data_IF_700165349361
#
_entry.id   IF_700165349361
#
_cell.length_a   1.000
_cell.length_b   1.000
_cell.length_c   1.000
_cell.angle_alpha   90.00
_cell.angle_beta   90.00
_cell.angle_gamma   90.00
#
_symmetry.space_group_name_H-M   'P 1'
#
loop_
_entity.id
_entity.type
_entity.pdbx_description
1 polymer ?
#
# COMPACT_ATOMS: atom_id res chain seq x y z
N UNK A 1 3.57 12.97 -6.63
CA UNK A 1 2.40 12.59 -5.52
C UNK A 1 2.91 12.57 -3.77
N UNK A 2 2.04 13.35 -3.30
CA UNK A 2 2.03 13.16 -2.18
C UNK A 2 2.05 11.35 -1.85
N UNK A 3 2.52 11.01 -1.00
CA UNK A 3 2.49 9.09 -0.69
C UNK A 3 1.85 9.33 1.23
N UNK A 4 1.28 8.33 1.18
CA UNK A 4 0.72 7.78 2.38
C UNK A 4 -0.91 8.48 2.42
N UNK A 5 -1.47 7.18 3.57
CA UNK A 5 -3.05 7.24 3.71
C UNK A 5 -3.37 7.09 4.81
N UNK A 6 -4.92 7.88 5.32
CA UNK A 6 -5.25 7.38 6.65
C UNK A 6 -5.85 5.80 6.71
N UNK A 7 -5.14 5.17 7.77
CA UNK A 7 -5.61 3.89 7.78
C UNK A 7 -6.74 4.00 9.38
N UNK A 8 -7.91 3.35 9.38
CA UNK A 8 -8.76 2.81 10.45
C UNK A 8 -8.51 1.81 10.60
N UNK A 9 -8.15 1.09 12.43
CA UNK A 9 -7.99 -0.10 12.63
C UNK A 9 -9.84 -0.45 12.90
N UNK A 10 -9.72 -1.96 13.74
CA UNK A 10 -10.76 -2.67 13.53
C UNK A 10 -11.74 -2.05 15.19
N UNK A 11 -10.88 -1.26 15.80
CA UNK A 11 -10.83 -0.51 17.42
C UNK A 11 -11.36 1.12 16.64
N UNK A 12 -11.53 1.51 15.93
CA UNK A 12 -11.56 2.47 14.87
C UNK A 12 -10.45 3.73 15.58
N UNK A 13 -9.44 3.64 15.65
CA UNK A 13 -8.30 4.38 15.90
C UNK A 13 -7.76 4.15 14.67
N UNK A 14 -7.56 5.73 14.60
CA UNK A 14 -7.18 6.37 12.90
C UNK A 14 -5.58 6.75 13.53
N UNK A 15 -4.71 6.38 12.33
CA UNK A 15 -3.48 7.06 12.20
C UNK A 15 -2.87 7.28 10.94
N UNK A 16 -1.58 8.06 10.50
CA UNK A 16 -1.41 7.93 9.33
C UNK A 16 -0.25 7.24 8.93
N UNK A 17 -0.07 6.43 7.94
CA UNK A 17 0.03 5.43 7.22
C UNK A 17 1.50 5.77 5.94
N UNK A 18 2.56 6.58 5.97
CA UNK A 18 3.47 6.68 5.30
C UNK A 18 4.25 5.69 4.66
N UNK A 19 3.82 5.36 2.97
CA UNK A 19 4.12 4.48 2.87
C UNK A 19 5.26 4.61 2.27
N UNK A 20 5.49 5.80 1.83
CA UNK A 20 6.86 6.13 0.62
C UNK A 20 6.79 5.73 -0.76
N UNK A 21 5.53 5.24 -1.37
CA UNK A 21 5.07 5.06 -2.62
C UNK A 21 3.51 5.06 -2.73
N UNK A 22 3.31 5.22 -4.02
CA UNK A 22 1.88 5.21 -4.57
C UNK A 22 1.28 3.88 -4.41
N UNK A 23 2.45 2.76 -5.15
CA UNK A 23 1.96 1.40 -5.58
C UNK A 23 1.59 0.56 -3.87
N UNK A 24 2.76 1.23 -2.80
CA UNK A 24 2.41 0.88 -1.28
C UNK A 24 1.00 1.16 -0.80
N UNK A 25 0.44 2.65 -0.95
CA UNK A 25 -0.58 3.42 -0.57
C UNK A 25 -1.75 2.21 -1.23
N UNK A 26 -1.46 1.45 -2.67
CA UNK A 26 -2.67 0.73 -2.75
C UNK A 26 -2.93 -0.38 -2.42
N UNK A 27 -1.94 -1.04 -2.45
CA UNK A 27 -1.28 -2.45 -1.52
C UNK A 27 -2.10 -2.28 0.08
N UNK A 28 -1.81 -1.17 0.45
CA UNK A 28 -2.27 -1.64 2.07
C UNK A 28 -3.38 -0.65 2.36
N UNK A 29 -4.53 -1.00 0.86
CA UNK A 29 -6.19 -0.64 1.31
C UNK A 29 -6.79 -1.73 1.77
N UNK A 30 -6.41 -2.53 2.31
CA UNK A 30 -6.70 -3.96 3.33
C UNK A 30 -7.18 -4.52 2.88
N UNK A 31 -7.93 -5.87 3.41
CA UNK A 31 -8.59 -6.73 2.21
C UNK A 31 -8.11 -8.32 2.30
N UNK A 32 -6.73 -8.59 2.80
CA UNK A 32 -5.79 -9.55 2.90
C UNK A 32 -6.91 -10.87 3.81
N UNK A 33 -6.47 -11.84 3.08
CA UNK A 33 -7.49 -13.49 3.60
C UNK A 33 -6.12 -13.16 5.30
N UNK A 34 -7.07 -14.07 6.07
CA UNK A 34 -6.68 -14.40 7.33
C UNK A 34 -5.16 -15.11 7.35
N UNK A 35 -4.32 -14.92 7.90
CA UNK A 35 -3.26 -15.62 8.55
C UNK A 35 -2.12 -14.69 7.09
N UNK A 36 -2.56 -13.81 6.25
CA UNK A 36 -1.77 -13.23 5.32
C UNK A 36 -0.50 -12.37 5.84
N UNK A 37 -0.22 -12.24 7.15
CA UNK A 37 0.61 -11.11 7.62
C UNK A 37 0.49 -10.04 7.31
N UNK A 38 -0.35 -8.97 6.46
CA UNK A 38 -0.10 -8.00 5.74
C UNK A 38 -1.16 -7.39 6.87
N UNK A 39 -0.43 -6.03 7.34
CA UNK A 39 -0.79 -5.20 8.29
C UNK A 39 -1.02 -5.32 9.64
N UNK A 40 -1.53 -4.53 10.51
CA UNK A 40 -1.71 -5.18 12.01
C UNK A 40 -2.64 -6.21 12.39
N UNK A 41 -2.31 -7.22 13.14
CA UNK A 41 -2.59 -8.01 13.80
C UNK A 41 -2.71 -7.21 15.42
N UNK A 42 -3.80 -6.56 14.67
CA UNK A 42 -4.90 -5.68 16.05
C UNK A 42 -4.98 -6.78 16.82
N UNK A 43 -4.84 -8.38 16.79
CA UNK A 43 -4.92 -9.53 18.14
C UNK A 43 -6.47 -9.63 17.75
N UNK A 44 -7.24 -9.64 16.47
CA UNK A 44 -8.91 -10.52 16.93
C UNK A 44 -8.66 -10.90 16.03
N UNK A 45 -9.81 -12.43 15.90
CA UNK A 45 -9.99 -13.25 15.04
C UNK A 45 -10.45 -12.42 13.51
N UNK A 46 -10.70 -13.21 12.34
CA UNK A 46 -10.92 -12.60 11.42
C UNK A 46 -11.90 -13.19 11.02
N UNK A 47 -13.38 -12.04 10.38
CA UNK A 47 -14.43 -12.84 9.61
C UNK A 47 -14.58 -14.27 9.13
N UNK A 48 -14.83 -15.11 9.20
CA UNK A 48 -15.07 -16.51 9.16
C UNK A 48 -15.46 -16.21 6.96
N UNK A 49 -16.28 -15.01 6.53
CA UNK A 49 -16.56 -14.96 5.39
C UNK A 49 -14.84 -14.18 4.49
N UNK A 50 -14.10 -14.00 4.97
CA UNK A 50 -12.63 -13.70 4.63
C UNK A 50 -12.80 -12.16 4.68
N UNK A 51 -13.56 -11.23 4.81
CA UNK A 51 -13.62 -10.31 4.93
C UNK A 51 -12.57 -9.41 5.85
N UNK A 52 -11.94 -8.12 5.93
CA UNK A 52 -10.99 -8.03 7.35
C UNK A 52 -11.64 -6.74 7.25
N UNK A 53 -11.82 -6.50 8.59
CA UNK A 53 -12.26 -5.05 9.42
C UNK A 53 -11.81 -3.42 8.27
N UNK A 54 -10.76 -3.74 7.69
CA UNK A 54 -10.11 -2.62 7.11
C UNK A 54 -9.77 -2.42 5.52
N UNK A 55 -10.82 -4.19 5.16
CA UNK A 55 -10.57 -3.84 3.52
C UNK A 55 -11.57 -2.35 3.19
N UNK A 56 -10.55 -1.53 2.34
CA UNK A 56 -10.94 0.10 1.74
C UNK A 56 -11.14 -0.45 0.56
N UNK A 57 -11.13 -1.94 -0.18
CA UNK A 57 -12.03 -2.16 -1.58
C UNK A 57 -12.91 -3.08 -1.07
N UNK A 58 -14.09 -2.98 -0.25
CA UNK A 58 -14.98 -3.73 -0.46
C UNK A 58 -16.25 -3.51 -1.65
N UNK A 59 -16.72 -2.75 -2.41
CA UNK A 59 -17.33 -2.49 -3.13
C UNK A 59 -16.49 -1.26 -4.26
N UNK A 60 -17.02 -1.85 -5.49
CA UNK A 60 -16.77 -0.78 -6.68
C UNK A 60 -16.52 0.87 -6.67
N UNK A 61 -17.20 1.56 -6.13
CA UNK A 61 -17.16 2.73 -4.92
C UNK A 61 -16.49 2.96 -4.22
N UNK A 62 -15.67 2.27 -3.88
CA UNK A 62 -14.16 2.18 -2.88
C UNK A 62 -13.49 2.84 -3.50
N UNK A 63 -13.22 1.76 -4.63
CA UNK A 63 -12.30 1.84 -5.79
C UNK A 63 -12.10 3.39 -6.61
N UNK A 64 -13.60 3.81 -7.31
CA UNK A 64 -13.41 5.28 -7.64
C UNK A 64 -13.10 6.17 -6.25
N UNK A 65 -13.14 6.11 -5.32
CA UNK A 65 -13.08 7.28 -4.21
C UNK A 65 -11.12 7.29 -3.35
N UNK A 66 -10.96 6.09 -4.05
CA UNK A 66 -9.27 6.02 -3.57
C UNK A 66 -8.94 6.87 -4.82
N UNK A 67 -9.40 6.60 -6.06
CA UNK A 67 -8.42 7.12 -7.34
C UNK A 67 -9.05 8.55 -7.26
N UNK A 68 -10.15 8.78 -6.92
CA UNK A 68 -10.54 10.28 -7.20
C UNK A 68 -9.46 10.90 -6.29
N UNK A 69 -9.33 10.52 -4.90
CA UNK A 69 -8.77 11.29 -4.15
C UNK A 69 -7.05 11.08 -4.50
N UNK A 70 -6.91 10.99 -5.47
CA UNK A 70 -4.96 10.35 -6.30
C UNK A 70 -4.96 11.31 -7.32
N UNK A 71 -5.82 10.82 -8.13
CA UNK A 71 -5.43 11.25 -9.74
C UNK A 71 -7.12 11.93 -10.31
N UNK A 72 -6.79 13.57 -10.59
CA UNK A 72 -7.82 14.37 -10.85
C UNK A 72 -7.96 13.99 -12.73
N UNK A 73 -9.87 13.92 -12.68
CA UNK A 73 -10.54 13.88 -13.27
C UNK A 73 -10.98 12.34 -14.01
N UNK A 74 -10.49 11.33 -13.10
CA UNK A 74 -11.17 9.87 -13.51
C UNK A 74 -12.57 9.90 -13.16
N UNK A 75 -13.34 9.55 -14.69
CA UNK A 75 -14.84 9.26 -14.08
C UNK A 75 -14.83 8.16 -13.16
N UNK A 76 -15.56 8.42 -12.33
CA UNK A 76 -16.03 6.80 -11.79
C UNK A 76 -17.38 6.41 -12.29
N UNK A 77 -16.47 5.01 -12.62
CA UNK A 77 -17.46 4.15 -13.26
C UNK A 77 -17.01 2.57 -13.00
N UNK A 78 -16.06 2.41 -11.80
CA UNK A 78 -16.12 0.68 -11.21
C UNK A 78 -16.91 -0.05 -11.20
N UNK A 79 -16.94 -1.44 -12.44
CA UNK A 79 -17.91 -2.46 -11.89
C UNK A 79 -17.00 -3.43 -11.18
N UNK A 80 -18.12 -4.70 -10.95
CA UNK A 80 -17.08 -5.69 -10.35
C UNK A 80 -16.06 -6.29 -10.51
N UNK A 81 -16.20 -5.90 -12.63
CA UNK A 81 -14.76 -6.70 -12.57
C UNK A 81 -13.30 -5.51 -12.49
N UNK A 82 -13.69 -4.41 -12.64
CA UNK A 82 -12.49 -3.55 -12.35
C UNK A 82 -12.06 -3.70 -10.96
N UNK A 83 -12.97 -4.06 -9.70
CA UNK A 83 -13.08 -3.48 -8.16
C UNK A 83 -12.42 -5.66 -8.78
N UNK A 84 -12.38 -6.53 -9.31
CA UNK A 84 -11.26 -7.87 -8.75
C UNK A 84 -10.46 -7.74 -9.53
N UNK A 85 -9.92 -7.22 -10.62
CA UNK A 85 -8.68 -6.43 -11.28
C UNK A 85 -7.38 -5.88 -10.10
N UNK A 86 -8.59 -4.56 -9.55
CA UNK A 86 -7.93 -3.60 -8.44
C UNK A 86 -7.45 -4.88 -7.29
N UNK A 87 -8.19 -5.48 -6.86
CA UNK A 87 -8.00 -6.48 -5.72
C UNK A 87 -6.54 -7.29 -5.92
N UNK A 88 -6.55 -8.25 -7.59
CA UNK A 88 -5.16 -8.29 -7.73
C UNK A 88 -4.24 -8.11 -7.95
N UNK A 89 -4.56 -6.64 -8.33
CA UNK A 89 -2.74 -6.02 -8.36
C UNK A 89 -2.65 -5.49 -6.67
N UNK A 90 -3.68 -5.06 -6.51
CA UNK A 90 -3.33 -5.33 -4.65
C UNK A 90 -2.53 -5.97 -4.30
N UNK A 91 -3.10 -7.09 -4.31
CA UNK A 91 -2.40 -8.53 -3.47
C UNK A 91 -1.12 -9.11 -4.15
N UNK A 92 -0.88 -8.71 -5.17
CA UNK A 92 0.23 -8.53 -5.97
C UNK A 92 1.36 -7.79 -5.44
N UNK A 93 0.97 -6.76 -5.33
CA UNK A 93 1.99 -5.44 -5.09
C UNK A 93 2.40 -5.64 -3.55
N UNK A 94 1.47 -6.08 -2.67
CA UNK A 94 1.57 -6.42 -1.12
C UNK A 94 2.51 -7.87 -1.14
N UNK A 95 2.11 -8.85 -1.60
CA UNK A 95 3.37 -10.36 -2.01
C UNK A 95 4.31 -9.70 -2.12
N UNK A 96 4.96 -8.71 -3.35
CA UNK A 96 6.34 -8.50 -3.99
C UNK A 96 6.79 -7.58 -2.95
N UNK A 97 5.80 -6.69 -1.99
CA UNK A 97 6.44 -5.94 -1.27
C UNK A 97 7.48 -6.74 0.55
N UNK A 98 6.42 -7.56 0.38
CA UNK A 98 6.91 -8.56 1.92
C UNK A 98 8.15 -9.68 1.34
N UNK A 99 7.94 -10.00 -0.06
CA UNK A 99 9.33 -10.94 -0.87
C UNK A 99 10.45 -9.66 -1.01
N UNK A 100 10.44 -8.84 -1.16
CA UNK A 100 11.34 -8.11 -1.09
C UNK A 100 11.95 -7.32 0.16
N UNK A 101 11.16 -7.13 1.03
CA UNK A 101 11.52 -6.91 2.27
C UNK A 101 11.77 -8.22 3.07
N UNK A 102 11.83 -9.14 3.08
CA UNK A 102 12.35 -10.35 3.74
C UNK A 102 13.57 -10.71 2.85
N UNK A 103 13.57 -10.57 1.91
CA UNK A 103 14.47 -10.92 0.47
C UNK A 103 14.76 -12.38 0.58
N UNK A 104 13.19 -12.73 0.39
CA UNK A 104 12.68 -14.10 -0.86
C UNK A 104 12.21 -14.38 -1.78
N UNK A 105 12.38 -14.71 -2.61
CA UNK A 105 12.12 -15.56 -3.61
C UNK A 105 10.42 -14.88 -3.48
N UNK A 106 10.09 -14.28 -4.96
CA UNK A 106 8.46 -13.55 -5.96
C UNK A 106 8.17 -14.77 -6.42
N UNK A 107 6.88 -14.70 -6.23
CA UNK A 107 6.17 -15.49 -7.46
C UNK A 107 6.16 -15.31 -8.96
N UNK A 108 6.29 -15.97 -9.67
CA UNK A 108 5.91 -15.47 -10.99
C UNK A 108 5.03 -14.76 -11.58
N UNK A 109 3.72 -15.42 -10.95
CA UNK A 109 2.37 -14.76 -10.96
C UNK A 109 2.17 -13.38 -10.65
N UNK A 110 2.90 -12.84 -9.53
CA UNK A 110 2.55 -11.87 -8.68
C UNK A 110 3.40 -10.78 -9.47
N UNK A 111 4.38 -11.03 -10.39
CA UNK A 111 5.28 -10.12 -11.25
C UNK A 111 4.43 -9.99 -12.78
N UNK A 112 4.15 -11.50 -13.17
CA UNK A 112 3.37 -10.86 -14.31
C UNK A 112 2.18 -10.02 -14.20
N UNK A 113 1.34 -10.28 -13.31
CA UNK A 113 -0.06 -9.16 -12.86
C UNK A 113 0.65 -7.85 -12.73
N UNK A 114 1.81 -7.57 -12.26
CA UNK A 114 1.93 -6.33 -12.09
C UNK A 114 2.49 -5.75 -13.17
N UNK A 115 3.37 -6.20 -14.42
CA UNK A 115 4.03 -5.94 -15.26
C UNK A 115 2.75 -5.91 -16.24
N UNK A 116 1.65 -6.64 -16.24
CA UNK A 116 0.52 -6.42 -17.22
C UNK A 116 -0.26 -5.32 -16.94
N UNK A 117 -0.60 -5.06 -15.98
CA UNK A 117 -0.72 -3.78 -15.42
C UNK A 117 -0.20 -1.98 -15.81
N UNK A 118 1.44 -2.37 -15.40
CA UNK A 118 2.44 -1.46 -15.51
C UNK A 118 2.38 -1.24 -17.13
N UNK A 119 1.76 -2.25 -18.22
CA UNK A 119 2.02 -2.34 -20.01
C UNK A 119 0.69 -1.30 -20.72
N UNK A 120 -0.39 -1.56 -19.36
CA UNK A 120 -1.28 -0.36 -20.19
C UNK A 120 -0.74 1.52 -20.05
N UNK A 121 -1.79 1.88 -21.11
CA UNK A 121 -1.39 3.12 -20.86
C UNK A 121 -1.71 3.80 -19.53
N UNK A 122 -0.57 4.90 -19.07
CA UNK A 122 -0.62 5.82 -18.47
C UNK A 122 -1.58 6.94 -18.36
N UNK A 123 -1.52 7.47 -17.14
CA UNK A 123 -1.86 9.27 -17.31
C UNK A 123 -1.16 9.45 -17.70
N UNK A 124 -1.47 10.35 -19.07
CA UNK A 124 -0.80 11.32 -19.97
C UNK A 124 0.23 12.76 -19.09
N UNK A 125 1.13 12.77 -19.01
CA UNK A 125 1.69 14.08 -18.25
C UNK A 125 1.61 15.36 -19.13
N UNK A 126 0.76 16.47 -17.68
CA UNK A 126 -0.15 17.41 -18.41
C UNK A 126 0.60 18.61 -17.76
N UNK A 127 1.13 20.16 -18.18
CA UNK A 127 1.06 20.82 -17.80
C UNK A 127 -0.03 21.76 -17.85
N UNK A 128 -0.82 22.28 -16.83
CA UNK A 128 -1.52 23.59 -16.35
C UNK A 128 -1.60 24.81 -17.15
N UNK A 129 -2.94 25.45 -17.46
CA UNK A 129 -2.51 26.94 -18.44
C UNK A 129 -2.89 26.84 -19.94
N UNK A 130 -2.35 25.25 -20.31
CA UNK A 130 -2.93 25.17 -22.09
C UNK A 130 -4.39 25.52 -22.23
N UNK A 131 -5.05 25.66 -23.49
CA UNK A 131 -6.59 26.00 -23.79
C UNK A 131 -6.79 24.54 -24.64
N UNK A 132 -5.90 23.19 -24.57
CA UNK A 132 -5.99 22.18 -25.48
C UNK A 132 -5.59 21.42 -24.75
N UNK A 133 -5.98 20.20 -24.10
CA UNK A 133 -5.52 19.18 -23.88
C UNK A 133 -5.84 17.87 -24.02
N UNK A 134 -4.77 17.20 -25.21
CA UNK A 134 -5.14 15.63 -25.09
C UNK A 134 -4.83 14.93 -24.10
N UNK A 135 -6.25 14.26 -24.28
CA UNK A 135 -6.39 13.06 -23.60
C UNK A 135 -7.65 14.27 -22.16
N UNK A 136 -8.25 14.63 -22.52
CA UNK A 136 -8.92 15.73 -21.75
C UNK A 136 -10.37 14.76 -21.70
N UNK A 137 -10.37 13.63 -22.11
CA UNK A 137 -11.89 12.87 -22.30
C UNK A 137 -11.64 11.65 -21.08
N UNK A 138 -11.75 12.43 -19.75
CA UNK A 138 -12.23 11.69 -18.61
C UNK A 138 -10.59 10.47 -18.52
N UNK A 139 -10.15 10.75 -17.37
CA UNK A 139 -9.09 9.37 -17.26
C UNK A 139 -9.62 8.73 -16.97
N UNK A 140 -9.36 7.00 -17.24
CA UNK A 140 -9.79 5.94 -17.53
C UNK A 140 -9.21 5.00 -16.49
N UNK A 141 -9.76 4.56 -15.29
CA UNK A 141 -9.50 3.88 -14.12
C UNK A 141 -8.58 2.75 -14.78
N UNK A 142 -8.50 1.64 -15.99
CA UNK A 142 -7.22 1.56 -16.22
C UNK A 142 -5.70 2.26 -16.46
N UNK A 143 -5.74 3.54 -16.58
CA UNK A 143 -4.54 4.57 -16.66
C UNK A 143 -4.09 5.10 -15.05
N UNK A 144 -5.34 5.30 -14.14
CA UNK A 144 -4.94 5.38 -12.62
C UNK A 144 -3.94 4.02 -12.49
N UNK A 145 -4.90 2.72 -12.93
CA UNK A 145 -4.06 1.29 -12.24
C UNK A 145 -2.43 1.37 -12.79
N UNK A 146 -2.50 1.49 -14.09
CA UNK A 146 -1.21 1.47 -14.79
C UNK A 146 -0.15 2.45 -14.21
N UNK A 147 -0.60 3.95 -13.72
CA UNK A 147 0.60 4.67 -12.79
C UNK A 147 0.46 3.88 -11.51
N UNK A 148 -0.27 3.28 -10.59
CA UNK A 148 0.28 2.47 -9.32
C UNK A 148 1.05 1.40 -9.67
N UNK A 149 1.02 0.39 -10.72
CA UNK A 149 1.68 -0.69 -11.17
C UNK A 149 2.83 0.01 -11.35
N UNK A 150 3.01 0.94 -12.42
CA UNK A 150 4.71 1.56 -12.86
C UNK A 150 5.33 2.54 -11.53
N UNK A 151 4.81 2.87 -10.76
CA UNK A 151 5.23 3.23 -9.40
C UNK A 151 5.66 1.94 -8.67
N UNK A 152 4.90 0.95 -8.48
CA UNK A 152 5.31 -0.36 -8.06
C UNK A 152 6.76 -1.43 -8.35
N UNK A 153 6.34 -1.09 -9.80
CA UNK A 153 7.87 -1.22 -10.45
C UNK A 153 8.63 -0.73 -10.64
N UNK A 154 9.28 0.39 -10.43
CA UNK A 154 9.75 1.47 -10.49
C UNK A 154 10.65 1.22 -8.69
N UNK A 155 9.77 0.83 -7.80
CA UNK A 155 10.06 0.58 -6.26
C UNK A 155 10.81 -0.21 -6.16
N UNK A 156 10.62 -1.74 -7.20
CA UNK A 156 10.80 -2.85 -6.58
C UNK A 156 12.29 -3.10 -7.57
N UNK A 157 12.51 -2.17 -8.51
CA UNK A 157 13.79 -2.32 -9.29
C UNK A 157 14.57 -1.81 -8.70
N UNK A 158 14.04 -0.68 -8.00
CA UNK A 158 15.09 0.66 -7.16
C UNK A 158 15.96 -0.49 -5.66
N UNK A 159 14.99 -1.21 -5.11
CA UNK A 159 15.28 -1.92 -3.73
C UNK A 159 15.64 -3.47 -4.36
N UNK A 160 15.14 -4.10 -4.82
CA UNK A 160 15.13 -5.67 -5.49
C UNK A 160 14.53 -6.62 -4.42
N UNK A 161 14.87 -8.08 -4.67
CA UNK A 161 14.40 -8.62 -3.68
C UNK A 161 15.43 -10.13 -3.29
N UNK A 162 16.70 -9.17 -3.12
CA UNK A 162 17.46 -9.88 -2.15
C UNK A 162 18.01 -9.78 -0.61
N UNK A 163 16.98 -8.85 -0.11
CA UNK A 163 17.11 -8.59 0.97
C UNK A 163 18.00 -8.01 1.91
N UNK A 164 17.75 -7.69 3.19
CA UNK A 164 19.45 -7.33 3.70
C UNK A 164 18.96 -5.86 4.41
N UNK A 165 19.95 -5.56 5.45
CA UNK A 165 19.87 -4.48 6.46
C UNK A 165 19.86 -3.51 6.17
N UNK A 166 20.31 -3.53 4.81
CA UNK A 166 20.59 -2.14 3.79
C UNK A 166 19.17 -1.74 2.66
N UNK A 167 18.26 -2.57 2.64
CA UNK A 167 16.85 -3.21 1.69
C UNK A 167 16.58 -1.51 2.67
N UNK A 168 16.24 -0.65 1.43
CA UNK A 168 15.28 0.46 1.99
C UNK A 168 13.60 0.63 2.00
N UNK A 169 12.83 -0.62 1.66
CA UNK A 169 11.89 -1.40 1.67
C UNK A 169 11.92 -2.76 2.92
N UNK A 170 11.12 -1.95 3.94
CA UNK A 170 11.10 -2.47 5.44
C UNK A 170 9.84 -2.62 6.05
N UNK A 171 9.74 -3.90 6.91
CA UNK A 171 8.85 -4.02 7.62
C UNK A 171 8.72 -3.37 8.72
N UNK A 172 7.28 -2.81 9.26
CA UNK A 172 7.51 -2.38 10.58
C UNK A 172 8.35 -3.13 11.78
N UNK A 173 9.02 -2.70 12.82
CA UNK A 173 9.80 -3.25 13.58
C UNK A 173 8.77 -3.56 15.04
N UNK A 174 7.37 -3.26 14.96
CA UNK A 174 5.94 -3.84 15.62
C UNK A 174 5.66 -5.20 15.34
N UNK A 175 5.85 -6.14 16.02
CA UNK A 175 5.58 -7.86 15.69
C UNK A 175 4.39 -8.14 15.03
N UNK A 176 3.71 -7.27 16.23
CA UNK A 176 1.84 -7.38 16.01
C UNK A 176 1.94 -6.54 14.21
N UNK A 177 2.41 -5.99 13.78
CA UNK A 177 2.58 -5.43 12.42
C UNK A 177 3.06 -5.31 11.57
N UNK A 178 2.75 -5.95 10.52
CA UNK A 178 2.99 -6.74 8.86
C UNK A 178 3.02 -5.50 8.01
N UNK A 179 3.27 -4.29 8.20
CA UNK A 179 2.46 -2.96 7.08
C UNK A 179 4.27 -3.66 6.69
N UNK A 180 4.49 -2.73 5.52
CA UNK A 180 5.78 -2.75 4.88
C UNK A 180 5.58 -1.54 4.12
N UNK A 181 7.66 -0.48 4.36
CA UNK A 181 7.55 1.01 3.85
C UNK A 181 8.67 0.69 2.81
N UNK A 182 8.36 2.13 2.29
CA UNK A 182 9.97 2.58 1.91
C UNK A 182 10.10 3.49 2.91
N UNK A 183 11.79 3.61 3.31
CA UNK A 183 12.51 4.25 4.13
C UNK A 183 12.91 5.43 3.58
N UNK A 184 12.32 6.58 2.81
CA UNK A 184 12.69 8.07 2.11
C UNK A 184 13.53 8.76 3.42
N UNK A 185 13.96 7.71 4.42
CA UNK A 185 14.79 8.76 5.35
C UNK A 185 16.55 8.97 5.46
N UNK A 186 16.58 10.10 4.92
CA UNK A 186 18.21 10.60 4.43
C UNK A 186 18.93 9.25 5.45
N UNK A 187 18.87 8.99 6.19
CA UNK A 187 19.88 7.78 7.36
C UNK A 187 19.08 6.45 6.52
N UNK A 188 18.01 6.50 6.19
CA UNK A 188 17.50 5.07 6.35
C UNK A 188 17.35 4.50 7.68
N UNK A 189 17.18 4.69 8.51
CA UNK A 189 16.76 4.39 9.90
C UNK A 189 15.20 4.52 10.20
N UNK A 190 14.24 4.43 9.05
CA UNK A 190 12.74 4.64 9.75
C UNK A 190 12.82 2.77 10.28
N UNK A 191 11.84 3.05 11.24
CA UNK A 191 11.45 1.39 12.24
C UNK A 191 10.08 1.12 11.61
N UNK A 192 9.37 2.06 12.04
CA UNK A 192 7.96 2.38 11.81
C UNK A 192 7.28 2.25 11.13
N UNK A 193 5.91 1.87 10.33
CA UNK A 193 5.01 2.32 9.78
C UNK A 193 4.33 3.46 10.19
N UNK A 194 3.86 4.12 11.15
CA UNK A 194 3.73 5.10 11.40
C UNK A 194 4.34 5.15 13.01
N UNK A 195 5.03 6.71 12.91
CA UNK A 195 5.41 7.05 14.73
C UNK A 195 4.07 7.41 15.60
N UNK A 196 3.67 7.83 15.24
CA UNK A 196 1.69 8.10 15.85
C UNK A 196 1.37 6.63 16.33
N UNK A 197 1.36 5.60 16.03
CA UNK A 197 0.76 4.48 16.04
C UNK A 197 1.94 3.53 16.83
N UNK A 198 2.75 2.66 15.77
CA UNK A 198 3.81 2.07 16.39
C UNK A 198 4.72 2.54 16.93
N UNK A 199 5.24 3.49 16.80
CA UNK A 199 6.21 4.06 17.52
C UNK A 199 6.09 4.59 18.92
N UNK A 200 5.08 5.09 19.19
CA UNK A 200 4.16 5.10 20.51
C UNK A 200 4.32 3.90 21.00
N UNK A 201 3.32 2.94 20.69
CA UNK A 201 3.38 1.67 21.33
C UNK A 201 4.22 0.92 21.65
N UNK A 202 5.53 1.48 20.87
CA UNK A 202 6.70 0.97 21.54
C UNK A 202 7.76 1.41 22.75
N UNK A 203 7.15 2.99 22.56
CA UNK A 203 8.30 3.66 23.69
C UNK A 203 7.18 3.48 25.04
N UNK A 204 5.71 2.98 24.82
CA UNK A 204 5.31 2.98 25.70
C UNK A 204 5.19 1.38 27.06
N UNK A 205 5.74 0.33 26.11
CA UNK A 205 6.18 -1.20 26.17
C UNK A 205 7.45 -1.29 26.64
N UNK A 206 8.10 0.14 26.22
CA UNK A 206 9.49 0.18 26.95
C UNK A 206 9.78 0.91 28.30
N UNK A 207 8.61 2.19 28.65
CA UNK A 207 8.12 2.62 29.97
C UNK A 207 7.89 1.27 30.84
N UNK A 208 6.73 0.54 30.58
CA UNK A 208 5.90 -0.55 31.31
C UNK A 208 7.56 -0.92 31.89
N UNK A 209 8.24 -1.56 30.76
CA UNK A 209 9.12 -2.71 31.23
C UNK A 209 10.11 -1.86 32.31
N UNK A 210 10.46 -0.98 32.18
CA UNK A 210 11.50 -0.06 32.75
C UNK A 210 10.64 0.50 34.43
N UNK A 211 9.51 0.51 34.41
CA UNK A 211 8.63 0.71 35.69
C UNK A 211 8.53 -0.73 36.46
N UNK A 212 8.16 -1.85 35.52
CA UNK A 212 8.31 -3.15 36.47
C UNK A 212 9.69 -3.69 37.00
N UNK A 213 10.46 -3.33 36.40
CA UNK A 213 11.99 -4.06 36.59
C UNK A 213 12.55 -3.11 38.02
N UNK A 214 11.89 -1.90 38.59
CA UNK A 214 12.23 -1.43 39.58
C UNK A 214 11.24 -1.45 40.72
#
# INVERSE_FOLDING_TARGET
MQTGQWLRSDTDTRWFFDSGSLGLDFAYLGGFRAGSRFGPESGLDLPADGSTPWDGLLLPADLDDWIGERFEGVAGSAGDRELADARGLRDAIARLAVASADGTSTDPQDVDTLNLFAALPDVPPSLTGGRRQAGAGRLRLGQAMASVARDAVALFTTVGFVGGSDSRLRRCSNEACGLVFFDESRAGSRRWCSMQRCGNRAKVRAHRQRTAAR
#
